data_IF_524542569867
#
_entry.id   IF_524542569867
#
_cell.length_a   1.000
_cell.length_b   1.000
_cell.length_c   1.000
_cell.angle_alpha   90.00
_cell.angle_beta   90.00
_cell.angle_gamma   90.00
#
_symmetry.space_group_name_H-M   'P 1'
#
loop_
_entity.id
_entity.type
_entity.pdbx_description
1 polymer ?
#
# COMPACT_ATOMS: atom_id res chain seq x y z
N UNK A 1 -23.47 11.20 2.10
CA UNK A 1 -22.43 9.96 2.67
C UNK A 1 -22.86 8.97 2.63
N UNK A 2 -22.52 8.09 2.07
CA UNK A 2 -22.90 6.90 1.73
C UNK A 2 -22.13 5.74 2.42
N UNK A 3 -21.07 5.98 2.92
CA UNK A 3 -20.81 5.15 3.80
C UNK A 3 -21.41 5.14 4.92
N UNK A 4 -22.00 6.16 5.73
CA UNK A 4 -22.60 6.43 6.67
C UNK A 4 -24.03 5.75 6.58
N UNK A 5 -24.52 6.10 5.42
CA UNK A 5 -25.57 4.91 5.00
C UNK A 5 -25.69 3.67 5.31
N UNK A 6 -24.51 3.30 4.38
CA UNK A 6 -24.31 1.58 4.08
C UNK A 6 -24.19 1.09 5.15
N UNK A 7 -23.55 1.34 6.54
CA UNK A 7 -23.42 1.05 7.61
C UNK A 7 -24.39 1.19 8.59
N UNK A 8 -25.18 1.97 8.60
CA UNK A 8 -26.35 2.16 9.45
C UNK A 8 -27.46 1.78 9.00
N UNK A 9 -27.82 2.24 8.42
CA UNK A 9 -29.36 1.89 7.11
C UNK A 9 -30.17 2.98 7.46
N UNK A 10 -29.13 4.23 8.13
CA UNK A 10 -29.61 5.44 8.29
C UNK A 10 -29.61 7.07 7.23
N UNK A 11 -30.13 8.13 7.26
CA UNK A 11 -29.55 8.62 6.88
C UNK A 11 -28.62 9.82 7.54
N UNK A 12 -27.65 10.15 6.98
CA UNK A 12 -26.45 10.54 7.48
C UNK A 12 -26.64 11.56 8.75
N UNK A 13 -27.28 12.82 8.60
CA UNK A 13 -28.17 13.37 9.36
C UNK A 13 -29.27 13.22 10.05
N UNK A 14 -29.55 11.87 10.33
CA UNK A 14 -31.10 11.48 10.60
C UNK A 14 -32.17 11.85 10.15
N UNK A 15 -33.38 11.52 10.43
CA UNK A 15 -34.63 11.58 9.55
C UNK A 15 -35.22 12.74 10.11
N UNK A 16 -34.84 13.40 11.39
CA UNK A 16 -35.45 14.34 12.39
C UNK A 16 -34.76 15.81 11.83
N UNK A 17 -34.38 16.22 10.97
CA UNK A 17 -33.40 17.01 10.82
C UNK A 17 -34.45 17.56 8.82
N UNK A 18 -34.66 19.17 9.32
CA UNK A 18 -35.05 19.42 8.27
C UNK A 18 -33.70 19.88 6.35
N UNK A 19 -33.75 19.59 5.87
CA UNK A 19 -32.85 20.14 4.86
C UNK A 19 -32.21 21.48 4.39
N UNK A 20 -32.93 22.43 5.22
CA UNK A 20 -32.38 23.60 5.58
C UNK A 20 -31.29 23.23 6.50
N UNK A 21 -31.43 22.97 7.92
CA UNK A 21 -30.69 22.88 9.08
C UNK A 21 -29.52 22.01 8.17
N UNK A 22 -29.49 21.03 7.70
CA UNK A 22 -28.63 20.08 6.93
C UNK A 22 -27.83 21.13 6.18
N UNK A 23 -28.06 21.83 5.49
CA UNK A 23 -27.62 22.60 4.07
C UNK A 23 -26.40 23.65 5.08
N UNK A 24 -27.04 24.22 6.06
CA UNK A 24 -26.79 24.77 7.40
C UNK A 24 -25.38 24.38 7.65
N UNK A 25 -25.32 23.35 8.67
CA UNK A 25 -24.84 22.53 9.18
C UNK A 25 -23.12 22.40 7.80
N UNK A 26 -23.74 21.68 7.01
CA UNK A 26 -22.53 21.20 5.72
C UNK A 26 -21.96 22.33 5.18
N UNK A 27 -22.57 23.86 5.29
CA UNK A 27 -21.75 25.28 4.97
C UNK A 27 -21.28 25.51 5.98
N UNK A 28 -21.28 25.33 7.11
CA UNK A 28 -20.51 25.68 8.35
C UNK A 28 -19.25 24.79 8.56
N UNK A 29 -18.92 23.39 7.11
CA UNK A 29 -17.99 22.07 7.81
C UNK A 29 -17.90 20.89 8.44
N UNK A 30 -19.48 21.70 8.88
CA UNK A 30 -19.58 20.36 10.23
C UNK A 30 -19.98 18.93 9.31
N UNK A 31 -19.77 18.35 10.35
CA UNK A 31 -19.87 16.35 9.91
C UNK A 31 -21.06 16.06 10.57
N UNK A 32 -22.08 15.06 10.14
CA UNK A 32 -22.96 14.44 11.30
C UNK A 32 -22.40 13.55 12.63
N UNK A 33 -23.26 13.77 13.37
CA UNK A 33 -22.92 12.55 14.80
C UNK A 33 -22.09 11.15 14.46
N UNK A 34 -21.11 10.78 14.97
CA UNK A 34 -20.21 9.88 14.72
C UNK A 34 -21.54 8.82 15.36
N UNK A 35 -21.88 7.88 14.25
CA UNK A 35 -22.50 6.63 14.60
C UNK A 35 -21.45 5.44 15.57
N UNK A 36 -22.54 5.20 16.02
CA UNK A 36 -21.72 4.39 17.40
C UNK A 36 -21.05 2.92 16.74
N UNK A 37 -21.66 2.27 15.05
CA UNK A 37 -21.42 1.43 14.79
C UNK A 37 -19.99 1.41 14.21
N UNK A 38 -19.24 2.59 13.54
CA UNK A 38 -18.13 3.18 13.44
C UNK A 38 -16.72 3.03 14.58
N UNK A 39 -15.92 2.19 14.51
CA UNK A 39 -14.15 1.97 15.14
C UNK A 39 -13.82 3.87 14.73
N UNK A 40 -12.91 4.11 15.30
CA UNK A 40 -11.80 5.21 15.45
C UNK A 40 -11.47 5.42 13.99
N UNK A 41 -10.59 4.20 13.60
CA UNK A 41 -10.47 4.34 11.95
C UNK A 41 -11.15 4.12 11.13
N UNK A 42 -12.47 3.51 11.62
CA UNK A 42 -13.45 3.68 10.46
C UNK A 42 -14.10 5.01 10.36
N UNK A 43 -14.45 5.85 11.07
CA UNK A 43 -14.93 7.67 11.58
C UNK A 43 -13.54 8.34 10.59
N UNK A 44 -12.33 7.62 11.31
CA UNK A 44 -11.35 8.97 10.44
C UNK A 44 -11.31 8.71 8.96
N UNK A 45 -11.37 7.63 7.87
CA UNK A 45 -11.99 7.46 6.79
C UNK A 45 -12.88 8.19 6.36
N UNK A 46 -14.34 8.98 7.04
CA UNK A 46 -15.50 9.61 6.64
C UNK A 46 -15.08 11.15 6.91
N UNK A 47 -14.08 11.31 7.93
CA UNK A 47 -13.53 12.66 8.02
C UNK A 47 -12.90 12.90 6.64
N UNK A 48 -11.70 12.10 6.85
CA UNK A 48 -10.81 12.70 5.36
C UNK A 48 -11.27 12.57 4.46
N UNK A 49 -12.38 11.91 3.79
CA UNK A 49 -13.42 11.83 2.62
C UNK A 49 -14.14 13.27 2.67
N UNK A 50 -14.32 13.76 3.72
CA UNK A 50 -15.47 14.82 4.01
C UNK A 50 -14.99 15.77 4.38
N UNK A 51 -13.76 16.32 4.34
CA UNK A 51 -12.55 17.64 4.74
C UNK A 51 -13.80 18.63 3.82
N UNK A 52 -14.06 19.47 4.61
CA UNK A 52 -14.68 20.98 3.82
C UNK A 52 -14.11 21.30 2.73
N UNK A 53 -12.62 21.57 3.01
CA UNK A 53 -11.93 22.05 1.97
C UNK A 53 -11.68 20.97 0.75
N UNK A 54 -12.15 21.23 -0.38
CA UNK A 54 -11.63 20.06 -1.81
C UNK A 54 -10.57 19.65 -1.62
N UNK A 55 -9.47 20.14 -1.69
CA UNK A 55 -7.84 19.83 -1.53
C UNK A 55 -7.64 19.44 -0.43
N UNK A 56 -8.23 19.44 0.75
CA UNK A 56 -7.53 18.42 1.69
C UNK A 56 -8.04 16.94 1.71
N UNK A 57 -9.38 17.17 0.52
CA UNK A 57 -9.85 15.32 0.72
C UNK A 57 -9.14 14.44 0.27
N UNK A 58 -9.17 13.66 0.62
CA UNK A 58 -8.70 12.19 0.66
C UNK A 58 -8.68 11.52 -1.05
N UNK A 59 -7.74 11.53 -1.66
CA UNK A 59 -7.42 10.78 -3.03
C UNK A 59 -8.43 9.60 -3.31
N UNK A 60 -9.29 9.38 -4.26
CA UNK A 60 -10.27 8.40 -3.69
C UNK A 60 -9.93 6.90 -3.91
N UNK A 61 -8.47 6.49 -4.72
CA UNK A 61 -7.74 5.37 -4.94
C UNK A 61 -7.77 5.07 -3.68
N UNK A 62 -6.80 6.19 -2.92
CA UNK A 62 -6.45 5.95 -1.23
C UNK A 62 -7.84 5.69 -0.20
N UNK A 63 -8.79 6.20 -0.72
CA UNK A 63 -10.47 5.56 -0.09
C UNK A 63 -10.77 4.76 -0.49
N UNK A 64 -10.00 3.73 -1.59
CA UNK A 64 -10.40 2.42 -1.88
C UNK A 64 -9.26 1.61 -1.41
N UNK A 65 -8.47 1.74 -1.02
CA UNK A 65 -7.14 0.87 -0.02
C UNK A 65 -7.52 1.00 1.14
N UNK A 66 -7.99 2.11 1.90
CA UNK A 66 -8.17 2.20 3.39
C UNK A 66 -9.86 0.87 3.35
N UNK A 67 -10.40 1.50 2.49
CA UNK A 67 -11.55 0.22 2.65
C UNK A 67 -11.13 -1.12 2.63
N UNK A 68 -10.57 -1.40 1.30
CA UNK A 68 -9.68 -3.12 1.24
C UNK A 68 -9.24 -3.19 3.17
N UNK A 69 -8.59 -2.62 3.09
CA UNK A 69 -7.88 -2.88 4.32
C UNK A 69 -8.66 -2.79 5.53
N UNK A 70 -9.55 -1.99 5.62
CA UNK A 70 -11.10 -2.15 6.73
C UNK A 70 -11.47 -3.42 6.48
N UNK A 71 -11.96 -3.99 5.70
CA UNK A 71 -12.73 -5.18 5.00
C UNK A 71 -11.91 -6.36 5.32
N UNK A 72 -10.72 -6.38 5.10
CA UNK A 72 -10.04 -7.85 5.33
C UNK A 72 -9.64 -7.71 6.96
N UNK A 73 -9.65 -6.97 7.67
CA UNK A 73 -9.43 -6.55 9.10
C UNK A 73 -10.50 -6.11 9.60
N UNK A 74 -11.82 -6.72 9.84
CA UNK A 74 -12.59 -5.98 10.50
C UNK A 74 -12.91 -5.49 12.12
N UNK A 75 -12.62 -6.44 12.94
CA UNK A 75 -12.07 -6.45 14.49
C UNK A 75 -10.53 -5.51 14.32
N UNK A 76 -10.85 -4.56 15.32
CA UNK A 76 -9.54 -4.07 15.27
C UNK A 76 -8.86 -4.83 16.11
N UNK A 77 -8.23 -6.21 15.88
CA UNK A 77 -6.72 -6.41 16.15
C UNK A 77 -5.74 -5.32 15.15
N UNK A 78 -5.90 -4.06 15.81
CA UNK A 78 -4.54 -3.71 16.17
C UNK A 78 -3.42 -5.08 16.32
N UNK A 79 -2.48 -4.95 15.07
CA UNK A 79 -1.60 -6.34 15.17
C UNK A 79 -1.04 -5.53 16.76
N UNK A 80 -0.77 -6.36 17.75
CA UNK A 80 -0.22 -5.46 18.74
C UNK A 80 1.46 -5.64 19.16
N UNK A 81 1.83 -5.98 17.46
CA UNK A 81 2.73 -6.12 16.87
C UNK A 81 2.79 -5.45 15.86
N UNK A 82 2.36 -4.29 15.35
CA UNK A 82 2.76 -3.13 14.85
C UNK A 82 3.81 -2.68 15.56
N UNK A 83 5.28 -3.65 14.30
CA UNK A 83 6.83 -3.41 14.49
C UNK A 83 6.46 -1.87 14.04
N UNK A 84 7.32 -1.27 14.82
CA UNK A 84 7.35 0.44 14.61
C UNK A 84 8.73 0.53 13.22
N UNK A 85 8.95 -0.79 12.78
CA UNK A 85 9.71 -0.61 12.22
C UNK A 85 9.86 -1.71 10.77
N UNK A 86 10.18 -1.79 9.80
CA UNK A 86 10.28 -2.59 9.58
C UNK A 86 10.56 -4.10 9.30
N UNK A 87 9.88 -5.14 9.11
CA UNK A 87 10.36 -6.67 9.59
C UNK A 87 11.18 -6.65 9.14
N UNK A 88 12.72 -6.74 10.15
CA UNK A 88 14.09 -7.23 9.70
C UNK A 88 14.42 -8.75 9.23
N UNK A 89 13.68 -9.38 9.90
CA UNK A 89 13.80 -10.90 10.20
C UNK A 89 13.64 -10.94 8.50
N UNK A 90 11.89 -10.95 8.14
CA UNK A 90 12.11 -11.18 6.64
C UNK A 90 12.32 -10.28 5.72
N UNK A 91 12.93 -9.17 6.15
CA UNK A 91 13.63 -8.60 4.94
C UNK A 91 15.12 -9.53 4.81
N UNK A 92 15.58 -9.73 5.95
CA UNK A 92 16.73 -10.54 5.64
C UNK A 92 16.85 -11.74 5.18
N UNK A 93 15.64 -12.61 5.54
CA UNK A 93 15.73 -13.49 4.77
C UNK A 93 14.79 -13.51 3.22
N UNK A 94 14.51 -12.66 2.88
CA UNK A 94 14.36 -12.59 1.60
C UNK A 94 15.07 -12.24 0.64
N UNK A 95 16.07 -11.40 1.14
CA UNK A 95 17.75 -11.00 0.69
C UNK A 95 18.33 -12.25 0.47
N UNK A 96 18.76 -12.94 1.44
CA UNK A 96 18.78 -14.30 1.23
C UNK A 96 18.88 -15.37 0.25
N UNK A 97 17.65 -15.26 0.17
CA UNK A 97 16.62 -16.06 -1.03
C UNK A 97 17.04 -15.79 -2.11
N UNK A 98 17.07 -14.44 -2.06
CA UNK A 98 17.14 -13.60 -3.74
C UNK A 98 18.47 -14.03 -4.07
N UNK A 99 19.75 -13.60 -2.96
CA UNK A 99 21.03 -13.50 -3.77
C UNK A 99 21.40 -15.09 -4.16
N UNK A 100 20.77 -16.40 -2.93
CA UNK A 100 21.43 -17.42 -3.67
C UNK A 100 20.57 -17.61 -5.12
N UNK A 101 19.81 -17.18 -5.20
CA UNK A 101 18.80 -17.25 -6.93
C UNK A 101 19.49 -16.29 -7.85
N UNK A 102 19.82 -15.07 -7.39
CA UNK A 102 20.50 -14.10 -8.70
C UNK A 102 21.33 -15.17 -9.43
N UNK A 103 22.42 -15.95 -9.22
CA UNK A 103 23.29 -16.85 -10.26
C UNK A 103 22.14 -17.58 -10.65
N UNK A 104 21.68 -17.96 -10.76
CA UNK A 104 20.68 -18.23 -12.20
C UNK A 104 19.77 -17.36 -13.21
N UNK A 105 20.24 -17.55 -14.57
CA UNK A 105 19.78 -16.85 -15.21
C UNK A 105 18.00 -16.92 -15.75
N UNK A 106 17.73 -18.12 -15.19
CA UNK A 106 16.24 -17.97 -15.26
C UNK A 106 15.36 -16.82 -14.55
N UNK A 107 16.34 -16.96 -13.43
CA UNK A 107 15.28 -15.77 -12.16
C UNK A 107 16.72 -14.53 -12.18
N UNK A 108 17.10 -14.40 -13.03
CA UNK A 108 17.90 -12.35 -12.94
C UNK A 108 16.50 -11.66 -12.85
N UNK A 109 16.06 -11.73 -13.98
CA UNK A 109 14.99 -10.49 -13.93
C UNK A 109 13.78 -10.52 -12.74
N UNK A 110 13.24 -11.43 -12.49
CA UNK A 110 12.50 -11.65 -11.12
C UNK A 110 13.20 -11.02 -9.83
N UNK A 111 14.58 -11.71 -9.61
CA UNK A 111 15.80 -11.69 -9.00
C UNK A 111 15.82 -10.00 -8.24
N UNK A 112 15.76 -9.46 -9.51
CA UNK A 112 16.11 -8.12 -9.42
C UNK A 112 15.15 -7.14 -9.05
N UNK A 113 14.39 -7.38 -9.95
CA UNK A 113 12.98 -6.94 -9.10
C UNK A 113 12.68 -6.86 -7.67
N UNK A 114 12.72 -8.05 -7.20
CA UNK A 114 12.25 -7.96 -5.70
C UNK A 114 13.61 -7.51 -4.78
N UNK A 115 14.62 -7.82 -5.34
CA UNK A 115 15.41 -7.13 -4.55
C UNK A 115 15.35 -5.35 -4.55
N UNK A 116 15.25 -4.95 -5.85
CA UNK A 116 14.86 -3.49 -5.52
C UNK A 116 13.62 -3.09 -4.83
N UNK A 117 13.00 -3.97 -4.76
CA UNK A 117 11.71 -3.82 -4.06
C UNK A 117 12.06 -3.72 -2.75
N UNK A 118 12.59 -4.97 -2.17
CA UNK A 118 13.28 -4.44 -0.65
C UNK A 118 14.13 -3.20 0.01
N UNK A 119 15.53 -3.02 -1.17
CA UNK A 119 16.31 -1.71 -0.92
C UNK A 119 15.53 -0.80 -1.12
N UNK A 120 14.19 -0.40 -1.79
CA UNK A 120 13.22 0.78 -1.67
C UNK A 120 12.25 0.53 -0.28
N UNK A 121 11.64 -0.49 0.50
CA UNK A 121 11.49 -0.08 1.64
C UNK A 121 12.55 -0.02 2.50
N UNK A 122 13.50 -0.90 2.58
CA UNK A 122 14.25 -0.10 3.64
C UNK A 122 14.86 1.06 3.13
N UNK A 123 15.34 1.59 2.74
CA UNK A 123 15.11 3.13 2.21
C UNK A 123 14.44 4.07 2.61
N UNK A 124 12.68 3.58 2.32
CA UNK A 124 11.77 4.81 3.06
C UNK A 124 11.81 4.21 4.74
N UNK A 125 11.70 2.90 5.20
CA UNK A 125 11.86 2.93 6.92
C UNK A 125 13.18 3.76 7.39
N UNK A 126 14.21 3.63 6.61
CA UNK A 126 14.82 4.27 6.74
C UNK A 126 15.01 6.13 6.92
N UNK A 127 14.25 6.94 6.02
CA UNK A 127 13.99 7.84 5.82
C UNK A 127 12.34 8.63 6.99
N UNK A 128 12.03 7.72 6.70
CA UNK A 128 10.14 8.18 7.20
C UNK A 128 9.95 7.77 8.56
N UNK A 129 9.98 8.21 9.25
CA UNK A 129 9.09 7.94 10.89
C UNK A 129 8.08 7.34 10.96
N UNK A 130 7.07 8.07 9.70
CA UNK A 130 5.28 7.84 10.19
C UNK A 130 5.41 6.22 10.32
N UNK A 131 4.56 6.09 11.61
CA UNK A 131 4.07 4.60 11.84
C UNK A 131 3.21 3.93 10.80
N UNK A 132 2.39 4.57 10.24
CA UNK A 132 1.21 4.21 9.15
C UNK A 132 2.18 3.77 8.27
N UNK A 133 3.10 4.44 7.67
CA UNK A 133 3.80 4.28 5.68
C UNK A 133 4.68 2.66 7.15
N UNK A 134 4.61 2.85 7.62
CA UNK A 134 5.97 1.35 8.43
C UNK A 134 4.88 0.21 8.44
N UNK A 135 3.54 -0.13 8.34
CA UNK A 135 2.22 -0.79 8.85
C UNK A 135 2.29 -1.35 7.34
N UNK A 136 2.31 0.01 6.34
CA UNK A 136 2.24 -0.31 5.23
C UNK A 136 3.50 -0.29 4.54
N UNK A 137 4.11 -0.44 4.50
CA UNK A 137 5.37 -1.38 3.72
C UNK A 137 5.76 -2.60 4.83
N UNK A 138 5.12 -3.36 5.86
CA UNK A 138 5.25 -4.54 6.45
C UNK A 138 3.83 -4.90 5.56
N UNK A 139 3.04 -4.61 4.91
CA UNK A 139 1.98 -5.03 4.72
C UNK A 139 2.16 -5.90 2.83
N UNK A 140 3.16 -4.88 2.53
CA UNK A 140 4.06 -4.65 1.00
C UNK A 140 5.20 -6.18 1.07
N UNK A 141 5.51 -5.81 2.39
CA UNK A 141 6.66 -7.37 3.00
C UNK A 141 6.20 -8.34 2.47
N UNK A 142 5.48 -9.08 3.87
CA UNK A 142 4.35 -9.62 3.68
C UNK A 142 3.58 -10.70 2.39
N UNK A 143 3.51 -9.34 1.42
CA UNK A 143 2.90 -9.57 -0.27
C UNK A 143 3.93 -9.83 -0.74
N UNK A 144 4.85 -10.01 -0.86
CA UNK A 144 6.58 -10.30 -2.09
C UNK A 144 7.14 -11.52 -1.18
N UNK A 145 6.69 -12.17 -0.02
CA UNK A 145 7.46 -13.11 0.68
C UNK A 145 6.94 -14.47 -0.12
N UNK A 146 5.87 -15.19 -0.41
CA UNK A 146 5.24 -16.15 -1.35
C UNK A 146 5.72 -16.15 -2.61
N UNK A 147 6.04 -15.31 -3.01
CA UNK A 147 6.63 -14.76 -4.62
C UNK A 147 7.96 -14.76 -4.17
N UNK A 148 8.71 -14.43 -3.51
CA UNK A 148 10.10 -14.21 -3.44
C UNK A 148 10.45 -15.99 -3.19
N UNK A 149 10.16 -16.81 -2.33
CA UNK A 149 10.21 -18.01 -2.06
C UNK A 149 10.07 -19.39 -3.42
N UNK A 150 8.68 -18.66 -3.74
CA UNK A 150 8.61 -19.25 -5.65
C UNK A 150 9.82 -19.26 -6.40
N UNK A 151 10.49 -18.65 -6.32
CA UNK A 151 11.55 -18.40 -7.38
C UNK A 151 12.82 -19.88 -6.77
N UNK A 152 13.11 -20.11 -7.89
CA UNK A 152 14.05 -21.16 -8.07
C UNK A 152 13.01 -22.48 -7.52
N UNK A 153 11.95 -22.36 -7.97
CA UNK A 153 11.29 -23.77 -8.19
C UNK A 153 11.53 -24.31 -9.76
N UNK A 154 11.40 -24.83 -10.65
CA UNK A 154 10.93 -24.98 -11.86
C UNK A 154 10.12 -24.28 -12.08
N UNK A 155 9.93 -22.76 -13.00
CA UNK A 155 9.37 -21.60 -12.91
C UNK A 155 8.20 -22.08 -14.41
N UNK A 156 7.23 -22.26 -14.61
CA UNK A 156 6.80 -21.70 -16.11
C UNK A 156 7.39 -20.58 -16.64
N UNK A 157 7.12 -20.64 -17.82
CA UNK A 157 6.67 -18.85 -18.90
C UNK A 157 5.57 -18.23 -18.09
N UNK A 158 4.89 -18.97 -17.75
CA UNK A 158 3.49 -17.88 -17.23
C UNK A 158 4.15 -17.86 -15.27
N UNK A 159 4.94 -18.66 -14.71
CA UNK A 159 4.67 -18.48 -13.38
C UNK A 159 5.63 -17.19 -13.22
N UNK A 160 7.04 -17.32 -13.90
CA UNK A 160 7.65 -16.21 -14.47
C UNK A 160 6.92 -14.87 -14.59
N UNK A 161 6.65 -14.56 -15.19
CA UNK A 161 5.55 -13.52 -15.92
C UNK A 161 4.66 -13.16 -14.97
N UNK A 162 3.83 -14.11 -14.02
CA UNK A 162 3.42 -13.81 -13.15
C UNK A 162 4.20 -13.17 -11.65
N UNK A 163 5.35 -13.46 -11.65
CA UNK A 163 6.44 -12.66 -10.46
C UNK A 163 6.59 -11.54 -10.94
N UNK A 164 7.19 -11.53 -12.23
CA UNK A 164 7.42 -10.12 -12.88
C UNK A 164 6.39 -9.36 -12.47
N UNK A 165 5.42 -9.17 -13.04
CA UNK A 165 3.66 -8.22 -13.08
C UNK A 165 3.73 -8.42 -11.84
N UNK A 166 3.59 -9.58 -10.61
CA UNK A 166 3.57 -9.03 -9.25
C UNK A 166 4.55 -8.56 -8.47
N UNK A 167 5.87 -8.05 -8.91
CA UNK A 167 6.58 -7.58 -8.18
C UNK A 167 5.93 -6.21 -9.13
N UNK A 168 5.67 -5.66 -9.75
CA UNK A 168 5.89 -4.33 -10.69
C UNK A 168 4.31 -3.35 -9.51
N UNK A 169 3.39 -4.40 -9.43
CA UNK A 169 2.21 -4.21 -8.59
C UNK A 169 2.67 -3.72 -7.50
N UNK A 170 3.48 -4.61 -6.40
CA UNK A 170 4.17 -4.52 -5.24
C UNK A 170 4.78 -2.80 -5.41
N UNK A 171 6.09 -2.77 -6.45
CA UNK A 171 6.24 -1.06 -6.29
C UNK A 171 5.39 -0.24 -6.65
N UNK A 172 4.64 -0.58 -7.36
CA UNK A 172 3.16 0.88 -7.27
C UNK A 172 2.43 0.86 -6.42
N UNK A 173 2.20 -0.43 -4.97
CA UNK A 173 1.92 -0.08 -3.70
C UNK A 173 2.73 0.60 -3.34
N UNK A 174 3.74 0.61 -3.09
CA UNK A 174 5.03 1.41 -2.41
C UNK A 174 4.49 2.97 -2.74
N UNK A 175 4.52 3.30 -4.40
CA UNK A 175 4.02 4.68 -4.86
C UNK A 175 2.93 5.38 -3.98
N UNK A 176 1.99 4.35 -4.40
CA UNK A 176 0.68 4.70 -3.91
C UNK A 176 1.20 5.29 -2.47
N UNK A 177 1.45 4.52 -1.08
CA UNK A 177 1.71 4.63 0.00
C UNK A 177 2.83 5.94 0.14
N UNK A 178 3.61 6.26 -0.46
CA UNK A 178 4.08 7.43 -0.43
C UNK A 178 3.51 8.90 -0.78
N UNK A 179 2.90 8.68 -2.09
CA UNK A 179 2.28 9.39 -2.35
C UNK A 179 0.80 9.56 -1.16
N UNK A 180 0.11 8.85 -0.25
CA UNK A 180 -0.97 8.92 0.74
C UNK A 180 -0.56 9.39 2.00
N UNK A 181 1.14 9.01 2.05
CA UNK A 181 1.89 10.51 3.56
C UNK A 181 2.35 11.35 2.50
N UNK A 182 2.42 11.99 1.52
CA UNK A 182 3.15 12.94 1.14
C UNK A 182 4.53 13.31 1.31
N UNK A 183 5.35 11.49 1.01
CA UNK A 183 6.36 11.89 0.77
C UNK A 183 7.23 11.52 -0.30
N UNK A 184 8.07 12.72 -0.18
CA UNK A 184 9.21 12.85 -1.59
C UNK A 184 10.38 11.99 -1.54
N UNK A 185 10.43 10.69 -2.32
CA UNK A 185 11.59 10.22 -2.90
C UNK A 185 12.68 11.25 -3.20
N UNK A 186 13.91 10.79 -2.66
CA UNK A 186 15.14 11.92 -3.00
C UNK A 186 15.89 10.95 -3.27
N UNK A 187 16.00 9.15 -3.72
CA UNK A 187 16.80 8.57 -4.07
C UNK A 187 16.56 7.71 -5.06
N UNK A 188 17.50 7.40 -5.95
CA UNK A 188 17.15 6.81 -7.02
C UNK A 188 16.72 5.53 -7.16
N UNK A 189 16.97 5.17 -6.07
CA UNK A 189 16.11 3.44 -6.04
C UNK A 189 14.65 3.54 -5.83
N UNK A 190 13.80 4.67 -6.13
CA UNK A 190 12.65 4.89 -6.38
C UNK A 190 12.32 5.34 -7.62
N UNK A 191 13.46 5.44 -8.38
CA UNK A 191 13.03 5.56 -10.01
C UNK A 191 13.08 3.93 -10.43
N UNK A 192 11.92 2.90 -10.13
CA UNK A 192 12.38 1.75 -10.36
C UNK A 192 11.36 1.32 -11.30
N UNK A 193 10.85 1.88 -12.39
CA UNK A 193 10.05 1.68 -13.10
C UNK A 193 11.10 1.58 -14.67
N UNK A 194 12.00 2.68 -14.96
CA UNK A 194 13.00 2.96 -15.94
C UNK A 194 14.28 1.68 -15.30
N UNK A 195 14.58 1.24 -14.23
CA UNK A 195 15.56 0.09 -13.60
C UNK A 195 15.07 -0.77 -14.28
N UNK A 196 13.81 -1.64 -13.36
CA UNK A 196 13.36 -2.67 -14.27
C UNK A 196 13.35 -3.20 -15.50
N UNK A 197 12.64 -1.75 -16.35
CA UNK A 197 12.60 -1.82 -17.69
C UNK A 197 13.68 -2.20 -18.75
N UNK A 198 15.12 -1.70 -17.38
CA UNK A 198 16.16 -1.91 -18.41
C UNK A 198 16.83 -3.28 -18.64
N UNK A 199 16.33 -3.85 -17.02
CA UNK A 199 16.95 -5.03 -16.99
C UNK A 199 16.00 -5.79 -17.74
N UNK A 200 14.91 -6.15 -17.99
CA UNK A 200 14.09 -6.35 -18.87
C UNK A 200 14.66 -6.54 -20.43
N UNK A 201 15.46 -5.53 -20.46
CA UNK A 201 15.72 -5.41 -22.02
C UNK A 201 17.21 -5.85 -22.62
N UNK A 202 17.79 -5.73 -21.45
CA UNK A 202 19.41 -5.91 -21.29
C UNK A 202 18.97 -7.82 -21.50
N UNK A 203 18.31 -8.83 -20.75
CA UNK A 203 17.82 -9.75 -21.19
C UNK A 203 17.18 -10.30 -22.38
N UNK A 204 16.44 -9.87 -23.06
CA UNK A 204 16.02 -9.66 -24.21
C UNK A 204 16.95 -9.74 -25.42
N UNK A 205 18.34 -8.14 -25.21
CA UNK A 205 19.63 -8.43 -26.09
C UNK A 205 20.39 -9.49 -26.10
N UNK A 206 20.45 -10.23 -24.96
CA UNK A 206 21.94 -11.15 -24.86
C UNK A 206 22.92 -10.41 -24.42
N UNK A 207 22.71 -8.74 -23.64
CA UNK A 207 24.10 -7.78 -23.53
C UNK A 207 24.02 -7.84 -21.94
N UNK A 208 24.70 -8.38 -20.87
CA UNK A 208 24.90 -8.64 -20.03
C UNK A 208 26.04 -7.54 -19.54
N UNK A 209 25.82 -6.84 -18.51
CA UNK A 209 26.80 -6.14 -18.32
C UNK A 209 28.08 -6.68 -17.26
#
# INVERSE_FOLDING_TARGET
MCIIQAVTGKLPWGNQLDNAVVKYRVRNGELPQRPPQFSDDQWQLVENMCKFNPNERMRLLVVVQRLRRLAEFPDGVITEHVSKELDCDIVQHLKEVLLHRAGNADYRVPCFIYQLLIERMMHIDKTCSNVDTKVSLNLVLVSAEPWVEQLGSQMSTVDFVKAVFRGFSLHRQIDRILAEYFIVPISEVHGWADQCFSVLQAEQSGIHP
#
